data_IF_299174202178
#
_entry.id   IF_299174202178
#
_cell.length_a   1.000
_cell.length_b   1.000
_cell.length_c   1.000
_cell.angle_alpha   90.00
_cell.angle_beta   90.00
_cell.angle_gamma   90.00
#
_symmetry.space_group_name_H-M   'P 1'
#
loop_
_entity.id
_entity.type
_entity.pdbx_description
1 polymer ?
#
# COMPACT_ATOMS: atom_id res chain seq x y z
N UNK A 1 49.82 14.35 -6.86
CA UNK A 1 49.54 13.93 -5.68
C UNK A 1 47.94 13.08 -6.18
N UNK A 2 47.97 11.74 -6.19
CA UNK A 2 46.14 10.90 -6.11
C UNK A 2 45.58 11.42 -5.03
N UNK A 3 44.59 12.13 -5.36
CA UNK A 3 43.15 12.44 -5.06
C UNK A 3 42.85 10.96 -4.18
N UNK A 4 43.14 10.63 -3.33
CA UNK A 4 42.37 9.27 -2.14
C UNK A 4 40.44 9.46 -2.50
N UNK A 5 39.98 8.87 -3.45
CA UNK A 5 38.58 8.71 -3.45
C UNK A 5 37.59 8.05 -2.32
N UNK A 6 37.56 8.99 -1.39
CA UNK A 6 36.83 8.44 -0.11
C UNK A 6 35.52 7.74 -0.46
N UNK A 7 35.53 6.37 -0.25
CA UNK A 7 34.81 5.47 -1.06
C UNK A 7 33.43 5.61 -0.29
N UNK A 8 32.38 6.50 0.04
CA UNK A 8 31.35 6.78 0.65
C UNK A 8 30.29 5.42 0.38
N UNK A 9 29.95 5.03 1.46
CA UNK A 9 29.16 3.77 1.48
C UNK A 9 27.42 4.14 0.90
N UNK A 10 26.53 3.17 0.73
CA UNK A 10 25.13 3.51 0.09
C UNK A 10 24.50 4.40 1.42
N UNK A 11 25.00 3.60 2.35
CA UNK A 11 23.99 3.69 4.17
C UNK A 11 24.61 5.49 4.12
N UNK A 12 26.41 5.50 4.20
CA UNK A 12 26.52 7.08 4.29
C UNK A 12 26.13 8.11 3.81
N UNK A 13 25.50 7.52 2.20
CA UNK A 13 25.16 8.52 0.78
C UNK A 13 23.34 9.24 1.80
N UNK A 14 22.97 7.86 1.73
CA UNK A 14 21.59 7.96 2.22
C UNK A 14 21.13 8.94 4.02
N UNK A 15 22.38 8.64 4.37
CA UNK A 15 22.51 9.40 5.63
C UNK A 15 22.59 11.03 5.45
N UNK A 16 23.57 11.13 4.53
CA UNK A 16 24.17 12.90 4.21
C UNK A 16 22.69 13.31 3.74
N UNK A 17 22.29 12.77 2.53
CA UNK A 17 21.03 13.30 1.90
C UNK A 17 19.70 13.06 2.93
N UNK A 18 19.53 12.46 3.36
CA UNK A 18 18.04 13.04 3.95
C UNK A 18 18.57 13.98 5.59
N UNK A 19 20.07 13.84 6.21
CA UNK A 19 20.10 14.62 7.09
C UNK A 19 20.14 15.93 6.79
N UNK A 20 20.42 16.18 5.16
CA UNK A 20 20.45 17.67 4.59
C UNK A 20 18.97 18.07 3.97
N UNK A 21 18.15 16.99 4.08
CA UNK A 21 16.53 17.57 3.45
C UNK A 21 15.67 17.39 4.98
N UNK A 22 16.02 16.89 6.09
CA UNK A 22 15.40 17.06 7.20
C UNK A 22 15.58 17.59 8.48
N UNK A 23 17.12 17.93 8.80
CA UNK A 23 17.74 18.60 9.34
C UNK A 23 18.06 18.14 11.16
N UNK A 24 17.56 18.98 11.92
CA UNK A 24 17.04 18.35 13.27
C UNK A 24 16.44 17.19 13.56
N UNK A 25 15.58 17.35 12.65
CA UNK A 25 14.52 15.62 12.42
C UNK A 25 14.94 14.58 11.95
N UNK A 26 15.94 14.55 11.42
CA UNK A 26 16.06 13.26 10.90
C UNK A 26 16.68 12.68 11.69
N UNK A 27 17.34 12.27 12.96
CA UNK A 27 17.83 11.36 13.85
C UNK A 27 16.90 10.91 14.52
N UNK A 28 15.50 11.41 14.69
CA UNK A 28 14.18 10.62 15.30
C UNK A 28 13.64 9.97 14.14
N UNK A 29 13.53 10.72 12.79
CA UNK A 29 12.87 10.11 12.05
C UNK A 29 13.74 8.59 11.55
N UNK A 30 15.11 8.80 11.60
CA UNK A 30 15.65 7.44 11.13
C UNK A 30 15.68 6.08 12.33
N UNK A 31 15.44 6.89 13.53
CA UNK A 31 14.85 5.35 14.82
C UNK A 31 13.82 4.96 14.13
N UNK A 32 12.83 5.98 14.16
CA UNK A 32 11.36 5.61 13.80
C UNK A 32 11.22 4.75 12.67
N UNK A 33 12.07 4.74 11.98
CA UNK A 33 11.82 4.22 10.40
C UNK A 33 13.09 2.85 10.45
N UNK A 34 13.39 2.23 11.45
CA UNK A 34 14.20 1.00 11.81
C UNK A 34 13.18 0.51 12.90
N UNK A 35 12.32 0.96 13.90
CA UNK A 35 11.56 0.98 14.49
C UNK A 35 10.45 -0.86 13.47
N UNK A 36 10.12 -1.88 14.29
CA UNK A 36 9.21 -2.70 13.19
C UNK A 36 8.26 -2.20 13.41
N UNK A 37 7.07 -2.50 11.96
CA UNK A 37 5.75 -1.79 12.08
C UNK A 37 5.19 -2.95 12.61
N UNK A 38 4.29 -2.97 13.50
CA UNK A 38 3.39 -3.86 13.94
C UNK A 38 2.34 -3.83 12.76
N UNK A 39 2.70 -5.04 12.24
CA UNK A 39 1.73 -5.65 11.04
C UNK A 39 0.05 -5.92 11.68
N UNK A 40 -0.58 -5.02 11.22
CA UNK A 40 -2.26 -5.36 11.55
C UNK A 40 -2.82 -5.88 10.61
N UNK A 41 -3.86 -6.84 10.99
CA UNK A 41 -4.86 -7.81 10.72
C UNK A 41 -6.05 -6.36 9.72
N UNK A 42 -6.26 -6.51 8.69
CA UNK A 42 -7.07 -5.36 8.23
C UNK A 42 -8.44 -5.33 8.60
N UNK A 43 -9.12 -6.36 8.12
CA UNK A 43 -10.32 -6.15 8.35
C UNK A 43 -10.75 -7.94 9.23
N UNK A 44 -11.93 -7.68 9.83
CA UNK A 44 -12.59 -8.75 10.27
C UNK A 44 -12.94 -9.82 9.98
N UNK A 45 -13.84 -9.41 8.89
CA UNK A 45 -14.79 -9.86 8.16
C UNK A 45 -13.97 -10.58 6.54
N UNK A 46 -12.50 -10.40 5.99
CA UNK A 46 -11.89 -11.29 5.49
C UNK A 46 -11.68 -12.55 5.68
N UNK A 47 -12.06 -14.18 4.30
CA UNK A 47 -12.07 -15.07 4.50
C UNK A 47 -10.49 -15.48 4.92
N UNK A 48 -9.42 -14.42 4.50
CA UNK A 48 -7.91 -14.77 4.62
C UNK A 48 -7.45 -13.52 5.73
N UNK A 49 -6.64 -13.47 6.21
CA UNK A 49 -6.11 -12.42 7.07
C UNK A 49 -5.13 -11.84 6.04
N UNK A 50 -5.20 -10.48 6.39
CA UNK A 50 -4.58 -9.53 5.19
C UNK A 50 -3.74 -8.57 5.71
N UNK A 51 -2.11 -8.87 6.35
CA UNK A 51 -1.39 -7.84 6.89
C UNK A 51 -0.99 -6.46 6.02
N UNK A 52 -1.30 -5.65 7.09
CA UNK A 52 -0.75 -4.36 6.14
C UNK A 52 0.08 -3.40 7.17
N UNK A 53 0.80 -2.59 6.42
CA UNK A 53 1.03 -1.54 7.45
C UNK A 53 -0.39 -0.39 7.68
N UNK A 54 0.19 0.10 9.18
CA UNK A 54 -0.86 1.33 9.83
C UNK A 54 -1.37 2.45 8.33
N UNK A 55 -0.56 3.19 8.31
CA UNK A 55 0.02 4.05 7.15
C UNK A 55 -1.08 4.29 5.87
N UNK A 56 -0.78 2.48 5.39
CA UNK A 56 -1.59 2.17 3.96
C UNK A 56 -3.10 1.89 4.95
N UNK A 57 -3.36 1.59 5.52
CA UNK A 57 -4.83 1.22 5.93
C UNK A 57 -5.36 2.96 6.38
N UNK A 58 -4.96 3.62 7.33
CA UNK A 58 -4.88 4.98 7.31
C UNK A 58 -5.38 5.59 6.31
N UNK A 59 -4.71 5.90 5.39
CA UNK A 59 -4.73 6.37 3.79
C UNK A 59 -5.82 6.24 3.42
N UNK A 60 -6.04 4.19 2.90
CA UNK A 60 -7.67 4.12 2.21
C UNK A 60 -8.83 4.32 3.05
N UNK A 61 -8.60 4.48 4.39
CA UNK A 61 -9.79 4.93 5.41
C UNK A 61 -10.05 6.29 5.17
N UNK A 62 -9.51 6.94 5.06
CA UNK A 62 -9.46 8.42 5.21
C UNK A 62 -10.44 8.90 3.34
N UNK A 63 -10.79 7.87 2.52
CA UNK A 63 -11.54 8.14 1.23
C UNK A 63 -12.89 8.29 1.61
N UNK A 64 -13.52 9.17 1.85
CA UNK A 64 -15.47 9.26 2.04
C UNK A 64 -15.93 7.96 1.17
N UNK A 65 -15.34 6.76 1.10
CA UNK A 65 -16.27 5.79 0.66
C UNK A 65 -17.94 5.69 1.18
N UNK A 66 -18.50 5.68 0.49
CA UNK A 66 -19.81 4.79 1.14
C UNK A 66 -20.60 3.55 0.48
N UNK A 67 -21.17 3.02 1.20
CA UNK A 67 -22.40 1.75 0.76
C UNK A 67 -22.93 1.86 -0.76
N UNK A 68 -22.46 1.69 -2.07
CA UNK A 68 -23.06 1.72 -3.25
C UNK A 68 -22.51 2.51 -4.23
N UNK A 69 -21.35 3.00 -3.59
CA UNK A 69 -20.34 4.46 -4.52
C UNK A 69 -20.00 3.65 -5.39
N UNK A 70 -19.22 3.84 -6.09
CA UNK A 70 -18.24 3.16 -7.41
C UNK A 70 -16.74 4.11 -7.49
N UNK A 71 -15.97 3.00 -7.17
CA UNK A 71 -14.40 4.00 -7.16
C UNK A 71 -13.43 2.97 -7.86
N UNK A 72 -12.72 4.04 -8.20
CA UNK A 72 -11.51 3.40 -8.96
C UNK A 72 -10.15 3.51 -8.14
N UNK A 73 -9.94 2.55 -8.27
CA UNK A 73 -8.54 2.44 -7.36
C UNK A 73 -7.37 2.67 -8.70
N UNK A 74 -6.48 3.80 -9.42
CA UNK A 74 -5.73 4.03 -10.16
C UNK A 74 -4.46 3.30 -10.05
N UNK A 75 -4.05 2.47 -8.72
CA UNK A 75 -2.79 2.25 -8.68
C UNK A 75 -3.11 0.79 -7.90
N UNK A 76 -3.42 -0.57 -7.79
CA UNK A 76 -4.59 -0.85 -6.74
C UNK A 76 -3.81 -1.83 -6.14
N UNK A 77 -2.46 -2.65 -7.26
CA UNK A 77 -1.99 -3.85 -6.31
C UNK A 77 -0.70 -3.37 -5.48
N UNK A 78 -0.71 -4.59 -4.92
CA UNK A 78 -1.12 -5.65 -4.84
C UNK A 78 -2.73 -6.04 -4.42
N UNK A 79 -3.57 -5.15 -3.80
CA UNK A 79 -4.80 -4.97 -3.45
C UNK A 79 -5.35 -4.48 -2.23
N UNK A 80 -4.07 -4.04 -1.32
CA UNK A 80 -4.22 -4.10 0.05
C UNK A 80 -5.43 -3.05 0.18
N UNK A 81 -4.82 -1.60 0.09
CA UNK A 81 -5.93 -0.43 0.10
C UNK A 81 -7.39 -0.50 -0.81
N UNK A 82 -7.18 -1.60 -1.94
CA UNK A 82 -8.61 -2.02 -2.61
C UNK A 82 -9.29 -2.68 -1.59
N UNK A 83 -8.52 -3.68 -0.69
CA UNK A 83 -9.81 -4.37 0.61
C UNK A 83 -10.09 -3.28 1.13
N UNK A 84 -9.45 -2.55 1.79
CA UNK A 84 -10.06 -1.62 2.68
C UNK A 84 -10.93 -0.27 2.22
N UNK A 85 -11.04 -0.55 0.76
CA UNK A 85 -12.39 0.31 0.19
C UNK A 85 -13.43 -0.46 -0.21
N UNK A 86 -12.89 -1.99 -0.52
CA UNK A 86 -14.14 -3.10 -0.85
C UNK A 86 -14.95 -3.48 0.66
N UNK A 87 -14.30 -2.90 1.53
CA UNK A 87 -14.88 -3.55 2.55
C UNK A 87 -16.25 -2.29 2.79
N UNK A 88 -16.13 -1.25 2.50
CA UNK A 88 -17.26 -0.38 2.67
C UNK A 88 -18.05 -0.06 1.62
N UNK A 89 -17.97 -0.53 0.43
CA UNK A 89 -18.68 -0.56 -0.72
C UNK A 89 -20.36 -0.87 -0.66
N UNK A 90 -19.63 -2.34 0.42
CA UNK A 90 -20.85 -2.94 -0.10
C UNK A 90 -21.64 -3.88 -0.87
N UNK A 91 -22.73 -4.36 -0.87
CA UNK A 91 -22.65 -5.74 -1.95
C UNK A 91 -23.78 -5.12 -3.50
N UNK A 92 -23.29 -3.33 -2.97
CA UNK A 92 -24.69 -2.55 -3.88
C UNK A 92 -23.13 -2.06 -4.78
N UNK A 93 -22.48 -1.76 -4.28
CA UNK A 93 -20.87 -0.95 -4.74
C UNK A 93 -20.39 -1.28 -5.84
N UNK A 94 -19.36 -0.85 -6.54
CA UNK A 94 -18.30 -1.33 -7.68
C UNK A 94 -16.99 -0.78 -7.39
N UNK A 95 -16.22 -1.60 -7.52
CA UNK A 95 -14.77 -1.20 -7.22
C UNK A 95 -14.21 -1.94 -9.26
N UNK A 96 -13.58 -0.35 -9.48
CA UNK A 96 -12.06 -0.68 -10.79
C UNK A 96 -11.13 -0.79 -9.74
N UNK A 97 -10.24 -1.45 -10.02
CA UNK A 97 -8.62 -1.83 -9.81
C UNK A 97 -7.85 -2.12 -10.94
N UNK A 98 -7.11 -0.82 -10.60
CA UNK A 98 -6.25 -0.87 -12.09
C UNK A 98 -4.73 -1.19 -11.91
N UNK A 99 -3.83 -1.75 -12.13
CA UNK A 99 -2.57 -1.79 -12.27
C UNK A 99 -1.79 -1.72 -13.51
N UNK A 100 -0.73 -1.08 -14.28
CA UNK A 100 -0.16 -1.29 -15.09
C UNK A 100 0.36 -2.82 -15.18
N UNK A 101 0.78 -2.85 -14.52
CA UNK A 101 1.90 -4.11 -14.37
C UNK A 101 1.22 -5.90 -14.33
N UNK A 102 0.81 -6.62 -15.68
CA UNK A 102 0.67 -7.87 -15.40
C UNK A 102 0.62 -8.65 -14.52
N UNK A 103 2.12 -8.61 -13.80
CA UNK A 103 2.16 -9.58 -12.38
C UNK A 103 2.04 -9.34 -11.01
N UNK A 104 1.47 -7.64 -11.41
CA UNK A 104 1.19 -7.25 -9.83
C UNK A 104 -0.57 -7.40 -9.74
N UNK A 105 -0.92 -7.21 -11.47
CA UNK A 105 -2.39 -7.50 -11.42
C UNK A 105 -2.67 -8.91 -11.03
N UNK A 106 -1.53 -10.05 -11.28
CA UNK A 106 -1.66 -11.42 -11.17
C UNK A 106 -2.11 -11.80 -9.76
N UNK A 107 -0.69 -11.09 -8.76
CA UNK A 107 -0.96 -10.89 -7.46
C UNK A 107 -2.09 -10.24 -6.69
N UNK A 108 -2.83 -8.99 -7.13
CA UNK A 108 -3.52 -8.56 -6.88
C UNK A 108 -4.85 -9.05 -6.69
N UNK A 109 -5.05 -10.25 -7.91
CA UNK A 109 -6.01 -11.09 -8.15
C UNK A 109 -6.10 -12.08 -7.21
N UNK A 110 -4.94 -13.12 -6.58
CA UNK A 110 -4.88 -14.17 -5.84
C UNK A 110 -5.28 -13.43 -4.47
N UNK A 111 -4.77 -12.03 -4.09
CA UNK A 111 -5.13 -11.39 -2.70
C UNK A 111 -6.46 -11.39 -2.53
N UNK A 112 -7.45 -10.74 -3.83
CA UNK A 112 -8.77 -10.83 -3.65
C UNK A 112 -9.53 -12.29 -3.59
N UNK A 113 -9.07 -12.83 -4.61
CA UNK A 113 -9.49 -14.39 -4.44
C UNK A 113 -9.24 -15.44 -2.85
N UNK A 114 -8.56 -14.86 -2.40
CA UNK A 114 -8.41 -15.79 -0.95
C UNK A 114 -8.58 -14.34 0.14
N UNK A 115 -9.36 -13.26 -0.11
CA UNK A 115 -9.37 -12.47 1.08
C UNK A 115 -11.07 -12.30 1.23
N UNK A 116 -11.51 -12.05 -0.03
CA UNK A 116 -13.07 -11.98 -0.44
C UNK A 116 -13.96 -13.08 -0.29
N UNK A 117 -12.96 -13.81 -1.26
CA UNK A 117 -13.76 -14.98 -1.79
C UNK A 117 -15.19 -14.71 -3.36
N UNK A 118 -15.67 -15.97 -2.99
CA UNK A 118 -17.32 -14.87 -4.18
C UNK A 118 -18.19 -13.94 -2.83
N UNK A 119 -17.76 -12.43 -3.73
CA UNK A 119 -18.23 -11.78 -3.08
C UNK A 119 -19.63 -11.21 -4.06
N UNK A 120 -20.43 -10.27 -3.38
CA UNK A 120 -21.61 -9.87 -4.36
C UNK A 120 -21.38 -8.33 -4.93
N UNK A 121 -20.14 -7.88 -4.29
CA UNK A 121 -19.41 -6.69 -4.51
C UNK A 121 -18.94 -6.87 -6.45
N UNK A 122 -19.17 -5.72 -7.26
CA UNK A 122 -19.01 -6.01 -8.74
C UNK A 122 -16.98 -5.56 -8.48
N UNK A 123 -16.62 -6.18 -8.81
CA UNK A 123 -15.13 -5.95 -8.98
C UNK A 123 -14.46 -6.17 -10.14
N UNK A 124 -13.79 -5.07 -10.85
CA UNK A 124 -12.68 -5.27 -12.39
C UNK A 124 -11.50 -4.80 -11.72
N UNK A 125 -10.87 -5.24 -12.64
CA UNK A 125 -9.36 -5.67 -12.84
C UNK A 125 -8.91 -5.13 -14.30
N UNK A 126 -8.73 -3.86 -13.86
CA UNK A 126 -7.60 -3.24 -15.75
C UNK A 126 -6.05 -3.04 -15.50
N UNK A 127 -6.06 -3.31 -16.25
CA UNK A 127 -4.18 -2.50 -16.88
C UNK A 127 -4.35 -1.75 -18.12
N UNK A 128 -5.34 -0.32 -17.75
CA UNK A 128 -4.93 0.78 -18.39
C UNK A 128 -3.97 1.24 -18.09
N UNK A 129 -3.40 2.32 -18.97
CA UNK A 129 -2.29 3.64 -18.62
C UNK A 129 -2.91 4.79 -18.84
#
# INVERSE_FOLDING_TARGET
MKKNKVNITGEERFNEYYSSLYLDRWPELKEALKGKNEEKVLLPNLLSPYYMDEASIIAASLLPVENGDSVLDMCAAPGGKSLVIASRLGSKGSLVANDRSPERRMRMKNVFSSCLGETSLDIKITGYN
#
